data_IF_434795573062
#
_entry.id   IF_434795573062
#
_cell.length_a   1.000
_cell.length_b   1.000
_cell.length_c   1.000
_cell.angle_alpha   90.00
_cell.angle_beta   90.00
_cell.angle_gamma   90.00
#
_symmetry.space_group_name_H-M   'P 1'
#
loop_
_entity.id
_entity.type
_entity.pdbx_description
1 polymer ?
#
# COMPACT_ATOMS: atom_id res chain seq x y z
N UNK A 1 -2.40 -27.74 -13.90
CA UNK A 1 -1.94 -26.43 -14.42
C UNK A 1 -2.80 -25.26 -13.30
N UNK A 2 -3.68 -25.29 -12.70
CA UNK A 2 -4.11 -24.54 -11.71
C UNK A 2 -3.54 -24.88 -9.70
N UNK A 3 -3.30 -26.73 -9.50
CA UNK A 3 -2.90 -27.04 -8.62
C UNK A 3 -1.20 -26.76 -8.74
N UNK A 4 -0.73 -26.85 -9.82
CA UNK A 4 0.73 -26.35 -10.23
C UNK A 4 1.12 -24.89 -10.01
N UNK A 5 0.15 -24.12 -10.38
CA UNK A 5 0.61 -22.62 -10.18
C UNK A 5 0.23 -22.32 -8.62
N UNK A 6 -0.33 -23.16 -7.58
CA UNK A 6 -0.66 -22.81 -6.39
C UNK A 6 0.17 -23.16 -5.39
N UNK A 7 0.95 -24.33 -5.65
CA UNK A 7 2.37 -24.87 -5.07
C UNK A 7 3.53 -24.03 -5.74
N UNK A 8 3.44 -22.94 -6.53
CA UNK A 8 4.67 -22.06 -7.02
C UNK A 8 4.87 -20.75 -6.27
N UNK A 9 3.43 -20.63 -6.15
CA UNK A 9 3.43 -18.98 -5.41
C UNK A 9 2.27 -19.28 -4.05
N UNK A 10 3.60 -19.68 -2.88
CA UNK A 10 2.94 -19.31 -1.53
C UNK A 10 2.56 -18.46 -1.17
N UNK A 11 1.67 -18.05 -0.18
CA UNK A 11 1.56 -17.07 0.52
C UNK A 11 2.86 -16.42 0.74
N UNK A 12 3.70 -16.85 1.11
CA UNK A 12 4.74 -16.58 1.88
C UNK A 12 5.45 -16.03 1.20
N UNK A 13 5.83 -16.57 -0.27
CA UNK A 13 6.27 -16.15 -0.99
C UNK A 13 5.59 -14.88 -1.84
N UNK A 14 4.81 -14.62 -1.50
CA UNK A 14 4.26 -13.79 -2.15
C UNK A 14 4.42 -12.11 -1.40
N UNK A 15 4.20 -12.45 -0.20
CA UNK A 15 4.59 -11.80 1.67
C UNK A 15 6.00 -11.43 0.80
N UNK A 16 7.29 -12.29 0.96
CA UNK A 16 8.44 -11.76 0.54
C UNK A 16 8.87 -10.96 -0.99
N UNK A 17 7.82 -11.56 -1.49
CA UNK A 17 7.91 -11.35 -3.25
C UNK A 17 7.53 -9.32 -3.18
N UNK A 18 6.11 -9.07 -2.33
CA UNK A 18 5.42 -7.95 -2.57
C UNK A 18 6.53 -6.93 -1.29
N UNK A 19 7.01 -7.24 -0.29
CA UNK A 19 7.99 -6.63 0.47
C UNK A 19 9.76 -6.14 0.09
N UNK A 20 9.94 -7.08 -0.47
CA UNK A 20 11.18 -6.87 -1.21
C UNK A 20 11.16 -6.15 -2.45
N UNK A 21 10.18 -6.16 -3.16
CA UNK A 21 9.76 -5.51 -4.48
C UNK A 21 9.65 -4.16 -4.40
N UNK A 22 8.94 -3.46 -3.09
CA UNK A 22 8.58 -2.44 -2.80
C UNK A 22 9.81 -1.80 -2.32
N UNK A 23 11.14 -2.13 -1.63
CA UNK A 23 11.93 -1.73 -1.02
C UNK A 23 12.91 -0.51 -2.17
N UNK A 24 13.08 -1.04 -3.12
CA UNK A 24 14.07 -0.39 -4.18
C UNK A 24 13.41 0.77 -4.48
N UNK A 25 12.07 0.86 -4.90
CA UNK A 25 10.83 1.84 -5.01
C UNK A 25 10.68 3.01 -4.27
N UNK A 26 10.82 2.45 -2.80
CA UNK A 26 11.11 3.51 -1.72
C UNK A 26 12.57 3.95 -1.73
N UNK A 27 13.49 3.32 -2.25
CA UNK A 27 14.93 4.09 -2.31
C UNK A 27 15.22 4.95 -3.38
N UNK A 28 14.22 4.91 -4.70
CA UNK A 28 13.92 5.81 -5.93
C UNK A 28 13.27 6.72 -5.35
N UNK A 29 12.07 6.57 -4.90
CA UNK A 29 11.28 8.19 -4.29
C UNK A 29 12.25 9.16 -3.13
N UNK A 30 13.07 8.23 -2.35
CA UNK A 30 13.69 9.00 -1.60
C UNK A 30 14.80 9.62 -2.07
N UNK A 31 15.51 9.36 -2.84
CA UNK A 31 17.01 9.69 -3.33
C UNK A 31 16.82 10.13 -5.00
N UNK A 32 16.02 9.61 -5.80
CA UNK A 32 15.87 9.80 -6.95
C UNK A 32 14.73 9.86 -7.32
N UNK A 33 14.17 11.47 -7.00
CA UNK A 33 12.61 11.53 -6.97
C UNK A 33 12.39 12.47 -8.91
N UNK A 34 13.42 12.99 -8.57
CA UNK A 34 13.49 13.85 -10.00
C UNK A 34 13.55 13.06 -11.21
N UNK A 35 14.33 11.66 -11.07
CA UNK A 35 14.52 10.82 -12.85
C UNK A 35 13.80 10.24 -13.05
N UNK A 36 13.85 10.09 -14.85
CA UNK A 36 12.60 9.42 -15.21
C UNK A 36 12.21 8.41 -14.87
N UNK A 37 13.53 7.60 -14.33
CA UNK A 37 12.62 5.74 -14.08
C UNK A 37 12.40 5.99 -12.85
N UNK A 38 12.07 6.94 -12.24
CA UNK A 38 11.43 7.00 -10.47
C UNK A 38 9.93 7.41 -11.10
N UNK A 39 9.99 8.89 -12.08
CA UNK A 39 8.81 8.56 -12.79
C UNK A 39 8.03 7.60 -13.13
N UNK A 40 8.76 7.51 -14.65
CA UNK A 40 7.94 6.38 -15.41
C UNK A 40 7.61 4.67 -14.20
N UNK A 41 8.22 4.36 -13.31
CA UNK A 41 8.41 3.09 -12.33
C UNK A 41 6.80 3.25 -11.48
N UNK A 42 6.59 4.40 -10.49
CA UNK A 42 6.16 4.68 -9.56
C UNK A 42 4.71 5.81 -9.71
N UNK A 43 5.30 7.04 -10.64
CA UNK A 43 4.23 7.58 -10.76
C UNK A 43 3.14 7.42 -11.94
N UNK A 44 3.71 6.27 -12.86
CA UNK A 44 2.63 5.82 -13.89
C UNK A 44 1.79 4.31 -12.99
N UNK A 45 1.04 4.18 -13.82
CA UNK A 45 0.15 3.11 -13.35
C UNK A 45 0.89 1.70 -13.47
N UNK A 46 2.18 1.54 -13.55
CA UNK A 46 2.46 0.47 -14.15
C UNK A 46 2.86 -0.57 -12.17
N UNK A 47 3.19 0.12 -11.43
CA UNK A 47 3.51 -0.48 -10.20
C UNK A 47 2.29 -0.70 -9.59
N UNK A 48 0.92 0.24 -9.76
CA UNK A 48 0.03 0.22 -8.86
C UNK A 48 -0.71 -0.98 -9.47
N UNK A 49 -0.63 -1.20 -10.75
CA UNK A 49 -0.98 -2.42 -11.44
C UNK A 49 -0.82 -3.62 -11.10
N UNK A 50 0.41 -4.04 -10.76
CA UNK A 50 1.51 -4.98 -10.77
C UNK A 50 1.11 -5.60 -9.34
N UNK A 51 1.27 -4.53 -8.61
CA UNK A 51 0.44 -4.74 -7.09
C UNK A 51 -1.04 -5.10 -7.11
N UNK A 52 -1.73 -4.75 -7.82
CA UNK A 52 -3.04 -4.69 -7.84
C UNK A 52 -3.57 -6.22 -8.05
N UNK A 53 -2.92 -6.48 -9.52
CA UNK A 53 -2.85 -8.06 -10.14
C UNK A 53 -2.40 -9.21 -9.21
N UNK A 54 -1.53 -8.72 -7.62
CA UNK A 54 -1.05 -9.64 -7.02
C UNK A 54 -2.51 -9.75 -5.59
N UNK A 55 -2.56 -8.26 -5.58
CA UNK A 55 -3.49 -8.37 -4.59
C UNK A 55 -5.01 -9.23 -5.29
N UNK A 56 -5.21 -8.84 -6.67
CA UNK A 56 -6.38 -9.82 -7.27
C UNK A 56 -6.12 -11.11 -7.22
N UNK A 57 -5.30 -11.74 -7.66
CA UNK A 57 -4.38 -13.27 -7.44
C UNK A 57 -4.58 -13.64 -6.01
N UNK A 58 -4.50 -13.15 -4.65
CA UNK A 58 -4.46 -13.27 -3.41
C UNK A 58 -5.83 -13.49 -3.01
N UNK A 59 -6.78 -12.70 -3.73
CA UNK A 59 -8.16 -12.64 -3.30
C UNK A 59 -8.81 -13.82 -4.06
N UNK A 60 -8.59 -13.79 -5.47
CA UNK A 60 -8.65 -15.17 -6.13
C UNK A 60 -8.50 -16.24 -5.11
N UNK A 61 -7.67 -16.77 -4.69
CA UNK A 61 -7.51 -17.63 -3.65
C UNK A 61 -8.23 -17.81 -2.47
N UNK A 62 -8.07 -16.72 -1.82
CA UNK A 62 -9.08 -16.97 -0.84
C UNK A 62 -10.41 -17.35 -0.72
N UNK A 63 -11.17 -16.82 -2.20
CA UNK A 63 -12.43 -16.99 -2.54
C UNK A 63 -12.82 -18.72 -2.65
N UNK A 64 -11.56 -19.21 -3.78
CA UNK A 64 -11.52 -20.94 -4.22
C UNK A 64 -11.06 -21.35 -2.53
N UNK A 65 -10.43 -21.18 -2.11
CA UNK A 65 -9.73 -21.79 -0.49
C UNK A 65 -10.36 -21.81 0.55
N UNK A 66 -11.18 -20.66 1.11
CA UNK A 66 -12.07 -20.45 2.21
C UNK A 66 -13.30 -20.91 2.06
N UNK A 67 -13.51 -22.51 2.67
CA UNK A 67 -14.94 -22.64 3.29
C UNK A 67 -15.44 -21.56 4.23
N UNK A 68 -16.13 -20.74 4.15
CA UNK A 68 -16.82 -20.02 4.61
C UNK A 68 -16.64 -19.25 5.64
N UNK A 69 -15.34 -18.27 5.73
CA UNK A 69 -15.66 -16.87 6.17
C UNK A 69 -16.20 -15.55 5.38
N UNK A 70 -15.70 -15.97 4.28
CA UNK A 70 -16.12 -14.69 3.27
C UNK A 70 -17.55 -15.35 2.41
N UNK A 71 -17.84 -16.64 2.36
CA UNK A 71 -19.46 -16.75 2.10
C UNK A 71 -20.36 -17.11 3.38
N UNK A 72 -19.84 -16.78 4.47
CA UNK A 72 -20.56 -16.93 5.57
C UNK A 72 -21.04 -15.14 6.12
N UNK A 73 -19.93 -14.10 5.71
CA UNK A 73 -20.46 -12.99 5.40
C UNK A 73 -21.06 -12.47 4.47
N UNK A 74 -20.92 -12.80 3.21
CA UNK A 74 -21.90 -12.28 2.12
C UNK A 74 -23.10 -12.65 2.38
N UNK A 75 -23.51 -14.38 2.63
CA UNK A 75 -24.61 -14.89 2.43
C UNK A 75 -25.69 -14.66 3.53
N UNK A 76 -25.26 -13.94 4.50
CA UNK A 76 -25.84 -13.32 5.49
C UNK A 76 -26.25 -11.93 5.42
N UNK A 77 -25.47 -11.14 5.03
CA UNK A 77 -25.68 -9.53 5.34
C UNK A 77 -24.77 -9.06 6.50
N UNK A 78 -24.06 -10.13 6.66
CA UNK A 78 -22.70 -9.79 8.16
C UNK A 78 -21.73 -9.02 7.58
N UNK A 79 -21.65 -7.91 6.40
CA UNK A 79 -20.69 -7.10 5.77
C UNK A 79 -20.95 -6.03 7.02
N UNK A 80 -22.22 -5.37 7.61
CA UNK A 80 -21.98 -4.80 8.45
C UNK A 80 -21.11 -5.32 9.62
N UNK A 81 -21.39 -6.00 9.98
CA UNK A 81 -20.62 -6.79 11.27
C UNK A 81 -19.34 -6.46 11.74
N UNK A 82 -17.97 -6.46 10.18
CA UNK A 82 -16.94 -5.88 9.97
C UNK A 82 -17.19 -4.53 10.79
N UNK A 83 -18.36 -3.65 10.44
CA UNK A 83 -18.18 -2.53 11.22
C UNK A 83 -18.53 -2.01 12.63
N UNK A 84 -19.11 -3.07 12.71
CA UNK A 84 -19.93 -2.75 14.54
C UNK A 84 -18.76 -3.22 15.48
N UNK A 85 -17.69 -3.71 15.37
CA UNK A 85 -16.72 -4.34 16.53
C UNK A 85 -15.43 -4.68 16.20
N UNK A 86 -14.33 -4.02 17.25
CA UNK A 86 -13.03 -4.60 17.00
C UNK A 86 -12.58 -5.89 16.87
N UNK A 87 -13.75 -6.91 17.88
CA UNK A 87 -13.25 -8.44 18.07
C UNK A 87 -13.47 -9.36 16.39
N UNK A 88 -15.08 -8.56 15.70
CA UNK A 88 -15.31 -9.31 14.65
C UNK A 88 -13.85 -8.68 13.65
N UNK A 89 -13.30 -7.21 13.47
CA UNK A 89 -11.94 -7.00 13.04
C UNK A 89 -11.04 -8.30 12.94
N UNK A 90 -10.93 -8.12 14.59
CA UNK A 90 -9.54 -9.29 15.28
C UNK A 90 -9.56 -10.60 14.47
N UNK A 91 -10.99 -11.13 14.82
CA UNK A 91 -11.35 -12.90 13.83
C UNK A 91 -10.71 -12.59 12.50
N UNK A 92 -11.02 -11.38 11.41
CA UNK A 92 -11.12 -11.50 10.05
C UNK A 92 -9.64 -11.79 10.03
N UNK A 93 -8.79 -10.02 10.44
CA UNK A 93 -7.18 -10.60 10.54
C UNK A 93 -7.09 -11.37 11.09
N UNK A 94 -7.23 -12.80 11.45
CA UNK A 94 -6.33 -14.11 11.91
C UNK A 94 -6.41 -15.11 11.01
N UNK A 95 -7.15 -14.83 9.86
CA UNK A 95 -6.72 -15.36 8.39
C UNK A 95 -5.70 -14.94 8.03
N UNK A 96 -4.47 -16.16 7.64
CA UNK A 96 -3.26 -15.72 7.04
C UNK A 96 -3.63 -15.01 5.24
N UNK A 97 -4.41 -15.09 4.90
CA UNK A 97 -4.53 -14.70 3.28
C UNK A 97 -5.22 -13.40 3.15
N UNK A 98 -6.35 -13.11 4.55
CA UNK A 98 -7.51 -11.83 4.27
C UNK A 98 -5.99 -10.88 5.21
N UNK A 99 -5.19 -11.44 6.08
CA UNK A 99 -4.11 -10.05 6.80
C UNK A 99 -2.98 -10.05 5.05
N UNK A 100 -2.88 -10.86 4.22
CA UNK A 100 -1.79 -10.76 3.49
C UNK A 100 -2.60 -9.67 2.42
N UNK A 101 -3.72 -9.76 2.22
CA UNK A 101 -4.67 -9.18 1.07
C UNK A 101 -4.12 -7.29 1.72
N UNK A 102 -4.54 -7.27 3.23
CA UNK A 102 -4.59 -6.07 4.06
C UNK A 102 -3.10 -5.71 3.86
N UNK A 103 -1.96 -6.46 4.15
CA UNK A 103 -0.55 -5.97 3.78
C UNK A 103 -0.42 -5.75 2.23
N UNK A 104 -0.76 -5.77 1.40
CA UNK A 104 -0.38 -5.60 -0.02
C UNK A 104 -1.27 -4.18 -0.38
N UNK A 105 -2.60 -4.06 0.52
CA UNK A 105 -3.48 -2.74 0.20
C UNK A 105 -2.03 -1.95 1.06
N UNK A 106 -1.93 -1.99 2.60
CA UNK A 106 -0.90 -1.48 2.81
C UNK A 106 0.69 -0.72 2.26
N UNK A 107 1.08 -1.90 1.50
CA UNK A 107 2.10 -1.21 0.89
C UNK A 107 1.74 -0.76 -0.49
N UNK A 108 0.83 -0.71 -1.06
CA UNK A 108 0.26 -0.07 -2.34
C UNK A 108 -0.44 0.84 -2.05
N UNK A 109 -1.36 1.05 -0.50
CA UNK A 109 -1.87 2.73 -0.52
C UNK A 109 -0.09 3.42 -0.13
N UNK A 110 0.48 3.17 0.61
CA UNK A 110 1.93 3.60 1.25
C UNK A 110 2.58 4.31 -0.09
N UNK A 111 2.67 3.23 -0.81
CA UNK A 111 3.83 3.61 -2.12
C UNK A 111 3.33 4.67 -2.84
N UNK A 112 1.94 5.05 -3.30
CA UNK A 112 1.37 5.83 -3.85
C UNK A 112 0.91 7.22 -3.00
N UNK A 113 1.06 6.62 -1.55
CA UNK A 113 1.05 8.18 -0.64
C UNK A 113 2.58 8.91 -0.42
N UNK A 114 3.88 8.01 -0.88
CA UNK A 114 5.12 8.45 -0.90
C UNK A 114 5.39 9.22 -2.01
N UNK A 115 4.73 8.69 -3.15
CA UNK A 115 5.25 9.13 -4.53
C UNK A 115 4.35 10.56 -4.83
N UNK A 116 3.63 10.71 -3.99
CA UNK A 116 2.49 12.44 -4.21
C UNK A 116 3.04 13.02 -2.71
N UNK A 117 3.55 12.39 -2.05
CA UNK A 117 4.60 13.28 -1.34
C UNK A 117 5.90 13.90 -1.88
N UNK A 118 6.19 12.98 -2.41
CA UNK A 118 7.90 13.05 -3.26
C UNK A 118 7.38 13.96 -4.30
N UNK A 119 6.52 13.56 -5.15
CA UNK A 119 6.60 14.68 -6.63
C UNK A 119 5.85 16.24 -6.19
N UNK A 120 5.06 16.22 -4.69
CA UNK A 120 4.72 17.80 -4.40
C UNK A 120 5.45 18.67 -3.66
N UNK A 121 6.77 17.47 -2.98
CA UNK A 121 7.80 18.32 -2.44
C UNK A 121 8.71 18.99 -3.47
N UNK A 122 8.64 18.23 -4.50
CA UNK A 122 9.66 18.73 -5.71
C UNK A 122 9.15 19.92 -6.43
N UNK A 123 7.86 20.39 -6.39
CA UNK A 123 7.77 21.83 -6.32
C UNK A 123 8.25 22.66 -5.50
N UNK A 124 8.37 22.81 -4.44
CA UNK A 124 9.30 23.37 -3.45
C UNK A 124 10.68 22.85 -3.44
N UNK A 125 11.43 24.14 -3.31
CA UNK A 125 12.96 23.87 -2.75
C UNK A 125 12.94 23.68 -1.52
N UNK A 126 12.24 24.05 -0.59
CA UNK A 126 12.71 24.13 0.95
C UNK A 126 12.28 22.54 1.11
N UNK A 127 10.93 22.13 0.85
CA UNK A 127 10.17 20.87 1.29
C UNK A 127 11.30 19.45 0.59
N UNK A 128 11.86 19.79 -0.62
CA UNK A 128 12.80 18.54 -1.19
C UNK A 128 13.90 18.20 0.09
N UNK A 129 14.72 19.08 0.43
CA UNK A 129 15.35 19.04 1.33
C UNK A 129 14.89 18.51 2.93
N UNK A 130 13.96 18.09 3.06
CA UNK A 130 13.56 17.75 4.28
C UNK A 130 12.47 16.49 3.92
N UNK A 131 11.98 16.07 2.97
CA UNK A 131 10.54 15.22 2.53
C UNK A 131 11.41 13.81 2.89
N UNK A 132 12.71 13.65 2.85
CA UNK A 132 13.20 12.28 3.29
C UNK A 132 12.59 11.70 4.56
N UNK A 133 12.41 12.69 5.73
CA UNK A 133 12.07 11.76 7.06
C UNK A 133 10.52 12.13 6.95
N UNK A 134 9.56 12.66 6.57
CA UNK A 134 8.08 11.86 5.82
C UNK A 134 8.17 10.90 5.31
N UNK A 135 9.10 10.51 4.08
CA UNK A 135 8.90 9.77 3.43
C UNK A 135 9.29 8.19 3.98
N UNK A 136 10.31 8.13 4.67
CA UNK A 136 10.66 7.64 5.77
C UNK A 136 9.73 6.63 6.71
N UNK A 137 8.66 7.51 7.38
CA UNK A 137 7.91 7.49 8.37
C UNK A 137 6.32 7.02 7.23
N UNK A 138 6.15 7.59 6.28
CA UNK A 138 5.08 7.04 5.05
C UNK A 138 5.27 5.48 5.11
N UNK A 139 6.94 5.11 4.36
CA UNK A 139 7.26 3.69 4.30
C UNK A 139 6.16 2.83 5.97
N UNK A 140 7.20 3.39 6.75
CA UNK A 140 6.56 2.61 8.04
C UNK A 140 4.53 2.33 8.61
N UNK A 141 4.83 3.96 8.24
CA UNK A 141 3.43 4.33 9.24
C UNK A 141 2.53 5.28 8.19
N UNK A 142 1.81 5.10 7.03
CA UNK A 142 2.02 5.93 6.45
C UNK A 142 1.02 6.79 6.57
N UNK A 143 -0.07 7.33 7.63
CA UNK A 143 -0.86 8.38 7.93
C UNK A 143 0.19 9.44 9.02
N UNK A 144 1.23 8.94 10.05
CA UNK A 144 1.70 9.50 10.74
C UNK A 144 2.60 10.38 9.29
N UNK A 145 3.43 9.46 8.39
CA UNK A 145 4.45 10.24 7.22
C UNK A 145 3.33 11.71 6.46
N UNK A 146 2.50 11.39 6.28
CA UNK A 146 1.29 11.74 5.40
C UNK A 146 1.47 13.27 6.47
N UNK A 147 0.96 13.10 7.58
CA UNK A 147 0.51 14.09 9.11
C UNK A 147 2.10 15.29 8.57
N UNK A 148 2.85 14.53 9.34
CA UNK A 148 4.17 15.28 9.20
C UNK A 148 4.57 16.25 8.04
N UNK A 149 4.62 15.45 6.79
CA UNK A 149 4.65 16.21 5.46
C UNK A 149 3.26 17.51 5.39
N UNK A 150 2.33 17.26 6.09
CA UNK A 150 1.50 18.43 5.59
C UNK A 150 1.50 19.36 6.75
N UNK A 151 1.94 19.10 7.70
CA UNK A 151 2.26 19.92 8.71
C UNK A 151 3.92 20.79 8.15
N UNK A 152 4.81 20.02 7.45
CA UNK A 152 5.81 20.69 6.76
C UNK A 152 5.42 21.95 6.15
N UNK A 153 4.66 21.18 5.26
CA UNK A 153 3.95 21.79 3.82
C UNK A 153 3.06 23.26 4.32
N UNK A 154 2.42 23.33 5.58
CA UNK A 154 1.65 23.93 5.21
C UNK A 154 3.25 25.02 6.50
N UNK A 155 3.97 24.66 7.06
CA UNK A 155 4.75 25.58 7.57
C UNK A 155 5.93 26.50 6.26
N UNK A 156 6.59 25.50 5.48
CA UNK A 156 7.20 25.82 4.56
C UNK A 156 7.03 26.69 3.57
N UNK A 157 5.53 25.67 2.28
CA UNK A 157 5.00 26.28 1.51
C UNK A 157 4.28 27.06 1.54
N UNK A 158 3.05 27.35 2.92
CA UNK A 158 2.37 28.03 3.08
C UNK A 158 0.78 27.97 2.47
N UNK A 159 1.18 26.32 1.91
CA UNK A 159 -0.17 25.94 0.57
C UNK A 159 -0.88 24.65 1.75
N UNK A 160 -2.59 25.78 1.60
CA UNK A 160 -3.79 24.88 2.42
C UNK A 160 -4.07 23.48 1.36
N UNK A 161 -4.12 24.22 0.01
CA UNK A 161 -4.67 23.29 -1.01
C UNK A 161 -3.85 21.92 -1.41
N UNK A 162 -4.34 20.73 -1.19
CA UNK A 162 -3.49 19.62 -1.80
C UNK A 162 -3.56 19.20 -2.83
N UNK A 163 -4.30 19.46 -3.69
CA UNK A 163 -3.74 19.89 -5.42
C UNK A 163 -4.18 21.04 -6.04
N UNK A 164 -2.99 21.79 -6.72
CA UNK A 164 -3.06 22.53 -7.40
C UNK A 164 -3.26 22.39 -8.67
#
# INVERSE_FOLDING_TARGET
>A
MLNTLKDFFTLEMIYHFTNIGVIPLWILLAFLPGWNGTKVLINSILVPLILGFTYFYVFYIYINTSEGIFSNILDKGKIFELYMGIDQLKKIFSDKTVLLLFWIHFLTANLLLGAWIATDAAKNKALQYIVLIPLVLTYFVGPIGLGVYLILRLLAAQKLKLFD
#
